data_IF_796641230280
#
_entry.id   IF_796641230280
#
_cell.length_a   1.000
_cell.length_b   1.000
_cell.length_c   1.000
_cell.angle_alpha   90.00
_cell.angle_beta   90.00
_cell.angle_gamma   90.00
#
_symmetry.space_group_name_H-M   'P 1'
#
loop_
_entity.id
_entity.type
_entity.pdbx_description
1 polymer ?
#
# COMPACT_ATOMS: atom_id res chain seq x y z
N UNK A 1 64.29 -16.79 31.00
CA UNK A 1 63.01 -16.30 30.10
C UNK A 1 61.39 -16.13 29.43
N UNK A 2 61.21 -16.55 30.13
CA UNK A 2 59.54 -16.98 30.33
C UNK A 2 58.87 -16.14 31.30
N UNK A 3 59.25 -15.46 32.15
CA UNK A 3 58.77 -14.22 33.00
C UNK A 3 59.14 -13.15 32.56
N UNK A 4 59.34 -12.64 31.37
CA UNK A 4 59.58 -11.38 30.43
C UNK A 4 58.04 -11.83 29.79
N UNK A 5 57.51 -12.81 29.19
CA UNK A 5 56.10 -12.73 28.11
C UNK A 5 54.93 -12.47 29.25
N UNK A 6 55.12 -12.94 30.37
CA UNK A 6 54.01 -12.52 31.48
C UNK A 6 54.08 -11.19 31.85
N UNK A 7 55.07 -10.23 31.38
CA UNK A 7 55.34 -9.10 32.05
C UNK A 7 54.78 -7.86 30.77
N UNK A 8 55.17 -8.53 29.42
CA UNK A 8 54.60 -7.55 28.30
C UNK A 8 53.39 -7.14 28.58
N UNK A 9 53.11 -5.44 28.93
CA UNK A 9 51.68 -4.60 29.03
C UNK A 9 51.63 -4.01 27.48
N UNK A 10 53.00 -4.21 26.69
CA UNK A 10 52.95 -3.33 25.22
C UNK A 10 51.96 -3.97 24.27
N UNK A 11 51.53 -4.98 24.37
CA UNK A 11 49.89 -5.44 23.46
C UNK A 11 48.67 -5.30 24.52
N UNK A 12 48.45 -5.55 25.62
CA UNK A 12 47.54 -5.15 26.72
C UNK A 12 46.24 -4.01 26.16
N UNK A 13 46.85 -3.46 26.25
CA UNK A 13 45.58 -2.09 25.42
C UNK A 13 45.08 -2.35 24.70
N UNK A 14 45.80 -2.80 23.29
CA UNK A 14 45.68 -3.00 22.10
C UNK A 14 44.34 -4.40 21.98
N UNK A 15 44.62 -5.44 22.83
CA UNK A 15 43.70 -6.07 22.78
C UNK A 15 42.26 -5.58 23.47
N UNK A 16 42.51 -4.70 24.75
CA UNK A 16 41.45 -4.75 25.22
C UNK A 16 40.76 -3.76 24.61
N UNK A 17 41.05 -2.96 23.96
CA UNK A 17 39.76 -2.67 22.79
C UNK A 17 39.69 -3.09 21.74
N UNK A 18 40.37 -3.73 21.20
CA UNK A 18 39.75 -4.85 19.89
C UNK A 18 38.93 -5.75 20.56
N UNK A 19 38.88 -6.78 21.86
CA UNK A 19 38.12 -7.37 22.42
C UNK A 19 36.95 -6.44 22.99
N UNK A 20 36.98 -5.01 23.01
CA UNK A 20 35.56 -4.57 23.51
C UNK A 20 34.87 -4.10 21.92
N UNK A 21 35.42 -3.99 21.04
CA UNK A 21 34.55 -3.83 19.58
C UNK A 21 34.11 -4.70 19.27
N UNK A 22 34.85 -6.03 19.64
CA UNK A 22 34.42 -7.37 18.64
C UNK A 22 32.99 -7.50 19.66
N UNK A 23 33.46 -7.27 21.27
CA UNK A 23 31.67 -7.28 21.93
C UNK A 23 30.66 -6.71 21.47
N UNK A 24 30.78 -5.49 21.01
CA UNK A 24 29.83 -4.37 20.99
C UNK A 24 29.39 -4.93 19.31
N UNK A 25 30.22 -5.30 18.51
CA UNK A 25 29.50 -6.40 17.01
C UNK A 25 28.91 -7.41 16.96
N UNK A 26 29.47 -7.78 18.04
CA UNK A 26 28.59 -9.15 18.40
C UNK A 26 27.14 -9.16 19.01
N UNK A 27 26.95 -8.10 19.68
CA UNK A 27 25.75 -7.79 20.62
C UNK A 27 25.09 -7.40 19.62
N UNK A 28 25.57 -6.20 18.21
CA UNK A 28 24.91 -5.56 17.28
C UNK A 28 24.09 -6.49 16.58
N UNK A 29 25.01 -7.45 15.91
CA UNK A 29 24.54 -8.18 14.94
C UNK A 29 23.34 -9.55 15.47
N UNK A 30 23.51 -10.03 17.06
CA UNK A 30 22.51 -10.40 17.41
C UNK A 30 21.55 -9.83 17.83
N UNK A 31 21.53 -8.79 18.05
CA UNK A 31 19.81 -7.37 18.18
C UNK A 31 19.48 -7.74 16.63
N UNK A 32 20.53 -7.16 15.80
CA UNK A 32 19.95 -7.13 14.35
C UNK A 32 19.28 -8.79 13.57
N UNK A 33 19.95 -10.16 13.97
CA UNK A 33 19.39 -10.81 13.39
C UNK A 33 17.81 -11.31 14.68
N UNK A 34 17.60 -11.06 15.74
CA UNK A 34 16.74 -11.13 16.71
C UNK A 34 15.46 -10.06 15.69
N UNK A 35 15.74 -8.53 16.41
CA UNK A 35 15.15 -8.41 16.05
C UNK A 35 14.53 -7.60 14.45
N UNK A 36 15.39 -7.70 13.91
CA UNK A 36 14.83 -7.67 12.19
C UNK A 36 13.59 -8.10 11.51
N UNK A 37 13.30 -8.68 11.49
CA UNK A 37 12.01 -9.70 11.08
C UNK A 37 11.30 -9.33 12.01
N UNK A 38 11.21 -9.13 13.31
CA UNK A 38 9.99 -8.78 14.29
C UNK A 38 9.90 -6.93 13.48
N UNK A 39 10.42 -6.64 13.59
CA UNK A 39 10.60 -4.69 13.19
C UNK A 39 9.77 -5.08 11.45
N UNK A 40 10.34 -5.84 10.48
CA UNK A 40 9.66 -6.19 9.03
C UNK A 40 8.62 -6.33 9.03
N UNK A 41 7.84 -7.71 10.34
CA UNK A 41 6.80 -7.79 10.68
C UNK A 41 5.67 -7.17 11.05
N UNK A 42 5.91 -5.93 11.99
CA UNK A 42 5.16 -4.80 12.39
C UNK A 42 5.09 -4.22 11.43
N UNK A 43 6.00 -3.45 10.20
CA UNK A 43 5.71 -2.68 9.33
C UNK A 43 4.70 -3.04 8.37
N UNK A 44 4.91 -4.85 7.71
CA UNK A 44 4.33 -5.02 7.12
C UNK A 44 2.70 -5.24 7.56
N UNK A 45 2.42 -5.62 8.55
CA UNK A 45 0.89 -5.79 9.68
C UNK A 45 0.37 -3.77 9.77
N UNK A 46 0.86 -3.25 9.56
CA UNK A 46 1.01 -1.86 9.90
C UNK A 46 0.47 -1.38 8.13
N UNK A 47 1.26 -1.52 7.26
CA UNK A 47 1.20 -1.41 5.80
C UNK A 47 -0.39 -1.73 5.71
N UNK A 48 -0.64 -3.33 6.26
CA UNK A 48 -2.17 -4.16 5.72
C UNK A 48 -3.39 -3.01 6.56
N UNK A 49 -2.83 -2.63 7.93
CA UNK A 49 -3.80 -2.51 8.89
C UNK A 49 -4.15 -0.57 8.28
N UNK A 50 -3.56 0.13 7.15
CA UNK A 50 -3.15 1.60 7.36
C UNK A 50 -4.90 1.20 6.07
N UNK A 51 -5.77 1.88 6.44
CA UNK A 51 -7.14 2.18 4.98
C UNK A 51 -5.86 3.01 3.89
N UNK A 52 -6.62 1.90 2.40
CA UNK A 52 -6.10 2.16 0.91
C UNK A 52 -4.73 0.49 1.25
N UNK A 53 -4.66 -0.09 1.86
CA UNK A 53 -3.70 -1.20 1.22
C UNK A 53 -4.31 -2.51 0.73
N UNK A 54 -5.67 -2.66 0.67
CA UNK A 54 -6.24 -4.12 0.16
C UNK A 54 -6.45 -3.49 -1.81
N UNK A 55 -6.20 -4.03 -2.16
CA UNK A 55 -6.78 -3.91 -3.55
C UNK A 55 -8.17 -3.55 -3.89
N UNK A 56 -8.92 -3.91 -3.22
CA UNK A 56 -10.31 -3.85 -3.30
C UNK A 56 -10.37 -2.19 -2.88
N UNK A 57 -9.32 -1.28 -2.62
CA UNK A 57 -9.68 -0.09 -1.29
C UNK A 57 -9.40 1.07 -2.79
N UNK A 58 -8.03 0.33 -3.30
CA UNK A 58 -8.03 1.07 -4.51
C UNK A 58 -8.55 0.68 -5.71
N UNK A 59 -9.55 -0.59 -6.13
CA UNK A 59 -10.40 -0.45 -7.37
C UNK A 59 -10.96 0.92 -7.74
N UNK A 60 -11.28 0.36 -9.39
CA UNK A 60 -12.43 1.65 -9.64
C UNK A 60 -13.31 1.10 -8.74
N UNK A 61 -13.92 2.78 -8.86
CA UNK A 61 -15.21 3.10 -7.96
C UNK A 61 -16.45 2.26 -8.76
N UNK A 62 -16.52 1.15 -7.72
CA UNK A 62 -18.27 0.40 -8.04
C UNK A 62 -19.53 0.99 -7.65
N UNK A 63 -19.55 1.81 -6.85
CA UNK A 63 -20.75 2.36 -6.35
C UNK A 63 -21.43 2.89 -7.39
N UNK A 64 -22.24 3.15 -7.82
CA UNK A 64 -23.40 3.73 -8.65
C UNK A 64 -22.72 4.40 -9.82
N UNK A 65 -21.26 4.53 -10.67
CA UNK A 65 -20.70 5.18 -11.28
C UNK A 65 -21.35 5.93 -12.16
N UNK A 66 -21.16 7.15 -12.77
CA UNK A 66 -21.99 8.27 -13.42
C UNK A 66 -20.37 8.08 -14.67
N UNK A 67 -19.54 7.83 -14.45
CA UNK A 67 -18.53 7.92 -15.52
C UNK A 67 -17.63 6.58 -15.24
N UNK A 68 -17.20 5.94 -16.34
CA UNK A 68 -16.11 4.47 -16.36
C UNK A 68 -15.05 4.56 -16.34
N UNK A 69 -14.66 4.04 -15.12
CA UNK A 69 -13.46 4.55 -14.40
C UNK A 69 -12.78 3.02 -14.53
N UNK A 70 -11.15 3.17 -15.06
CA UNK A 70 -10.75 1.72 -15.03
C UNK A 70 -9.19 1.41 -13.91
N UNK A 71 -9.07 0.60 -13.77
CA UNK A 71 -7.85 0.81 -12.87
C UNK A 71 -6.45 0.73 -14.07
N UNK A 72 -5.91 1.69 -14.24
CA UNK A 72 -4.36 2.46 -14.49
C UNK A 72 -3.67 0.85 -14.67
N UNK A 73 -3.20 0.57 -16.45
CA UNK A 73 -2.39 -0.81 -16.11
C UNK A 73 -0.79 -0.18 -16.06
N UNK A 74 -0.47 1.45 -15.42
CA UNK A 74 0.93 1.83 -15.82
C UNK A 74 1.15 2.90 -14.65
N UNK A 75 1.14 2.09 -13.46
CA UNK A 75 1.70 2.35 -12.17
C UNK A 75 2.85 1.77 -11.94
N UNK A 76 4.11 1.75 -12.43
CA UNK A 76 5.28 1.86 -11.35
C UNK A 76 5.20 2.00 -10.02
N UNK A 77 4.70 1.13 -9.28
CA UNK A 77 4.93 0.98 -7.85
C UNK A 77 3.74 0.53 -7.08
N UNK A 78 3.16 -0.64 -7.78
CA UNK A 78 2.08 -1.32 -6.86
C UNK A 78 0.80 -0.89 -6.49
N UNK A 79 0.66 0.66 -6.61
CA UNK A 79 -0.78 1.16 -6.61
C UNK A 79 -1.04 1.75 -8.05
N UNK A 80 -2.15 1.30 -8.64
CA UNK A 80 -3.21 1.25 -9.51
C UNK A 80 -3.83 2.13 -9.62
N UNK A 81 -3.33 3.80 -10.55
CA UNK A 81 -4.15 4.79 -9.99
C UNK A 81 -5.83 4.32 -10.84
N UNK A 82 -7.22 5.13 -10.46
CA UNK A 82 -8.12 5.12 -10.81
C UNK A 82 -7.76 6.05 -12.39
N UNK A 83 -8.35 5.41 -13.13
CA UNK A 83 -8.00 6.16 -14.63
C UNK A 83 -9.13 6.17 -15.27
N UNK A 84 -9.31 7.33 -16.14
CA UNK A 84 -10.96 6.80 -16.79
C UNK A 84 -10.75 5.93 -18.14
N UNK A 85 -12.01 5.31 -18.06
CA UNK A 85 -12.27 4.14 -19.40
C UNK A 85 -12.79 4.99 -20.61
N UNK A 86 -12.18 5.65 -21.18
CA UNK A 86 -12.28 6.47 -22.09
C UNK A 86 -13.33 5.32 -23.53
N UNK A 87 -12.71 3.97 -23.73
CA UNK A 87 -13.57 3.49 -24.83
C UNK A 87 -15.02 3.46 -24.28
N UNK A 88 -15.10 2.75 -22.78
CA UNK A 88 -16.43 2.84 -22.64
C UNK A 88 -17.62 3.64 -22.51
N UNK A 89 -16.80 4.68 -22.13
CA UNK A 89 -17.38 6.29 -22.12
C UNK A 89 -17.64 6.49 -23.55
N UNK A 90 -16.44 6.36 -24.35
CA UNK A 90 -17.04 6.66 -25.95
C UNK A 90 -18.27 5.99 -26.41
N UNK A 91 -18.38 4.39 -25.77
CA UNK A 91 -19.39 3.27 -26.31
C UNK A 91 -20.81 3.63 -25.71
N UNK A 92 -20.74 4.21 -24.75
CA UNK A 92 -22.05 4.53 -23.63
C UNK A 92 -22.30 5.94 -23.95
N UNK A 93 -21.81 6.48 -25.27
CA UNK A 93 -22.13 8.00 -25.53
C UNK A 93 -23.55 8.15 -26.08
N UNK A 94 -24.24 8.56 -25.24
CA UNK A 94 -25.83 8.94 -25.48
C UNK A 94 -26.83 7.78 -24.89
N UNK A 95 -26.30 7.12 -24.00
CA UNK A 95 -27.43 6.45 -23.11
C UNK A 95 -27.37 6.86 -21.25
N UNK A 96 -28.65 7.22 -21.44
CA UNK A 96 -28.78 7.48 -19.63
C UNK A 96 -28.34 6.66 -18.51
N UNK A 97 -27.23 6.82 -18.00
CA UNK A 97 -25.77 6.20 -17.49
C UNK A 97 -26.64 6.86 -15.94
N UNK A 98 -27.07 7.28 -15.56
CA UNK A 98 -27.76 8.01 -13.78
C UNK A 98 -28.94 7.12 -13.88
N UNK A 99 -29.96 6.81 -14.96
CA UNK A 99 -31.12 6.52 -14.86
C UNK A 99 -30.85 4.70 -14.84
N UNK A 100 -30.21 4.39 -15.40
CA UNK A 100 -29.56 2.81 -15.51
C UNK A 100 -28.84 2.53 -13.71
N UNK A 101 -28.04 3.19 -13.48
CA UNK A 101 -27.76 2.85 -12.50
C UNK A 101 -28.54 3.26 -11.33
N UNK A 102 -28.96 4.18 -11.29
CA UNK A 102 -30.16 4.38 -9.73
C UNK A 102 -31.21 3.51 -9.70
N UNK A 103 -32.00 3.56 -11.05
CA UNK A 103 -33.41 2.67 -11.03
C UNK A 103 -33.30 1.72 -11.93
N UNK A 104 -32.05 0.69 -12.05
CA UNK A 104 -32.36 -0.18 -13.19
C UNK A 104 -32.52 -0.55 -14.04
N UNK A 105 -33.08 0.66 -14.94
CA UNK A 105 -34.09 0.38 -16.42
C UNK A 105 -33.68 2.21 -16.51
N UNK A 106 -33.04 1.70 -18.05
CA UNK A 106 -32.83 2.97 -18.83
C UNK A 106 -34.61 3.07 -19.80
N UNK A 107 -35.06 4.53 -18.52
CA UNK A 107 -36.14 4.86 -19.44
C UNK A 107 -35.94 5.88 -20.22
N UNK A 108 -36.81 5.52 -21.46
CA UNK A 108 -36.38 6.68 -22.29
C UNK A 108 -37.10 7.88 -22.40
N UNK A 109 -36.23 8.94 -21.66
CA UNK A 109 -36.48 10.46 -22.13
C UNK A 109 -35.66 10.65 -20.42
N UNK A 110 -35.12 9.67 -19.79
CA UNK A 110 -34.06 10.09 -18.44
C UNK A 110 -35.08 10.66 -17.04
N UNK A 111 -34.31 11.39 -16.29
CA UNK A 111 -35.11 12.13 -15.20
C UNK A 111 -36.16 13.39 -15.34
N UNK A 112 -36.62 13.11 -16.49
CA UNK A 112 -37.70 13.87 -17.25
C UNK A 112 -39.00 13.67 -17.54
N UNK A 113 -39.37 12.23 -17.42
CA UNK A 113 -41.19 12.19 -16.89
C UNK A 113 -41.47 12.77 -16.60
N UNK A 114 -43.10 12.90 -17.60
CA UNK A 114 -44.17 13.65 -17.10
C UNK A 114 -44.13 13.22 -15.31
N UNK A 115 -44.53 14.25 -14.21
CA UNK A 115 -45.44 13.80 -13.10
C UNK A 115 -46.29 13.74 -13.35
N UNK A 116 -47.05 12.64 -13.73
CA UNK A 116 -48.18 12.51 -13.48
C UNK A 116 -48.98 12.70 -11.79
N UNK A 117 -49.27 14.32 -11.90
CA UNK A 117 -49.97 14.88 -10.72
C UNK A 117 -51.43 13.95 -10.90
N UNK A 118 -51.20 13.41 -9.76
CA UNK A 118 -53.04 12.77 -9.33
C UNK A 118 -53.64 13.76 -9.51
N UNK A 119 -54.64 13.84 -10.34
CA UNK A 119 -55.77 14.71 -10.40
C UNK A 119 -56.63 14.01 -9.17
N UNK A 120 -57.09 14.87 -8.31
CA UNK A 120 -57.80 14.53 -7.35
C UNK A 120 -59.07 13.62 -8.01
#
# INVERSE_FOLDING_TARGET
MIMKLFRNRKGQGLVEYGLIIAGVALICAAAVSVFGHKTSDLIAAVATVLPGAHADDNGSITSGKLIETTSAVDGAGGAQPIALDVSTISTNSGNTRLGNNVMGSDITGGFGGLIAEVGE
#
